data_IF_610094659439
#
_entry.id   IF_610094659439
#
_cell.length_a   1.000
_cell.length_b   1.000
_cell.length_c   1.000
_cell.angle_alpha   90.00
_cell.angle_beta   90.00
_cell.angle_gamma   90.00
#
_symmetry.space_group_name_H-M   'P 1'
#
loop_
_entity.id
_entity.type
_entity.pdbx_description
1 polymer ?
#
# COMPACT_ATOMS: atom_id res chain seq x y z
N UNK A 1 -4.22 22.76 8.79
CA UNK A 1 -4.97 21.68 9.60
C UNK A 1 -4.04 20.65 9.25
N UNK A 2 -3.38 19.76 10.04
CA UNK A 2 -2.52 18.47 9.64
C UNK A 2 -4.29 17.61 10.05
N UNK A 3 -4.49 17.01 8.70
CA UNK A 3 -5.57 16.46 9.29
C UNK A 3 -4.97 14.40 9.06
N UNK A 4 -4.75 14.36 10.56
CA UNK A 4 -4.89 13.08 11.05
C UNK A 4 -5.26 12.09 10.26
N UNK A 5 -4.70 10.92 9.57
CA UNK A 5 -5.51 9.93 9.24
C UNK A 5 -6.12 8.96 10.27
N UNK A 6 -6.95 8.94 10.44
CA UNK A 6 -7.69 7.89 11.96
C UNK A 6 -7.47 6.05 11.59
N UNK A 7 -6.18 5.91 11.54
CA UNK A 7 -6.01 4.22 11.53
C UNK A 7 -6.84 3.51 12.54
N UNK A 8 -7.58 2.27 11.99
CA UNK A 8 -7.69 1.40 13.57
C UNK A 8 -7.16 -0.09 13.24
N UNK A 9 -6.74 -1.03 14.49
CA UNK A 9 -6.32 -2.40 13.84
C UNK A 9 -7.65 -2.95 13.18
N UNK A 10 -9.21 -2.75 13.98
CA UNK A 10 -10.33 -3.13 13.44
C UNK A 10 -10.60 -2.82 12.19
N UNK A 11 -10.10 -1.50 11.84
CA UNK A 11 -10.42 -1.42 10.28
C UNK A 11 -9.49 -2.11 9.11
N UNK A 12 -8.03 -2.66 9.60
CA UNK A 12 -7.10 -2.78 8.86
C UNK A 12 -7.70 -4.30 9.01
N UNK A 13 -8.30 -4.63 9.54
CA UNK A 13 -8.78 -6.69 9.88
C UNK A 13 -9.62 -6.69 8.98
N UNK A 14 -10.31 -5.64 8.42
CA UNK A 14 -11.38 -5.86 7.84
C UNK A 14 -10.67 -6.51 6.17
N UNK A 15 -9.35 -6.24 5.92
CA UNK A 15 -8.97 -7.11 4.71
C UNK A 15 -8.23 -8.21 4.64
N UNK A 16 -8.23 -8.82 6.37
CA UNK A 16 -7.03 -9.96 6.37
C UNK A 16 -7.96 -11.23 5.94
N UNK A 17 -7.18 -11.49 5.23
CA UNK A 17 -7.52 -12.91 4.46
C UNK A 17 -8.19 -12.64 3.05
N UNK A 18 -8.19 -11.55 2.37
CA UNK A 18 -8.84 -11.10 1.23
C UNK A 18 -7.69 -11.28 0.07
N UNK A 19 -7.77 -11.94 -0.66
CA UNK A 19 -7.39 -11.66 -1.92
C UNK A 19 -7.32 -10.60 -2.70
N UNK A 20 -7.08 -9.76 -3.36
CA UNK A 20 -6.87 -8.97 -4.48
C UNK A 20 -7.77 -8.46 -5.01
N UNK A 21 -8.28 -9.65 -5.55
CA UNK A 21 -9.59 -9.66 -6.65
C UNK A 21 -10.82 -9.13 -5.84
N UNK A 22 -10.69 -9.37 -4.35
CA UNK A 22 -12.04 -9.11 -3.79
C UNK A 22 -11.87 -7.88 -3.09
N UNK A 23 -10.68 -7.14 -2.94
CA UNK A 23 -10.28 -5.67 -2.38
C UNK A 23 -10.58 -4.61 -3.76
N UNK A 24 -10.06 -4.94 -4.80
CA UNK A 24 -9.78 -4.03 -5.58
C UNK A 24 -11.26 -3.82 -6.80
N UNK A 25 -11.64 -2.82 -6.73
CA UNK A 25 -12.86 -2.62 -7.97
C UNK A 25 -12.62 -2.38 -8.99
N UNK A 26 -11.59 -1.91 -9.28
CA UNK A 26 -11.01 -1.84 -10.89
C UNK A 26 -11.00 -3.35 -11.34
N UNK A 27 -10.90 -4.46 -10.81
CA UNK A 27 -10.89 -5.52 -11.33
C UNK A 27 -9.14 -5.78 -12.09
N UNK A 28 -8.30 -4.96 -11.32
CA UNK A 28 -6.58 -5.45 -11.72
C UNK A 28 -6.13 -6.22 -10.50
N UNK A 29 -6.02 -7.79 -10.84
CA UNK A 29 -6.30 -9.02 -10.16
C UNK A 29 -4.91 -9.82 -10.95
N UNK A 30 -4.23 -9.54 -11.48
CA UNK A 30 -3.02 -10.03 -12.16
C UNK A 30 -1.81 -10.77 -11.40
N UNK A 31 -1.87 -11.91 -11.10
CA UNK A 31 -0.83 -12.46 -10.10
C UNK A 31 0.47 -12.73 -10.41
N UNK A 32 0.70 -12.70 -11.74
CA UNK A 32 2.06 -11.83 -12.21
C UNK A 32 2.61 -10.95 -11.47
N UNK A 33 1.54 -9.97 -10.98
CA UNK A 33 2.04 -8.78 -10.56
C UNK A 33 2.46 -8.70 -9.11
N UNK A 34 3.47 -7.73 -8.89
CA UNK A 34 3.18 -7.41 -6.87
C UNK A 34 2.13 -6.54 -6.65
N UNK A 35 1.17 -6.62 -5.82
CA UNK A 35 0.07 -6.35 -4.84
C UNK A 35 0.54 -5.32 -3.86
N UNK A 36 1.44 -5.18 -3.14
CA UNK A 36 1.66 -4.96 -1.66
C UNK A 36 1.29 -3.23 -1.93
N UNK A 37 1.91 -2.62 -3.00
CA UNK A 37 1.31 -1.02 -2.78
C UNK A 37 0.20 -0.96 -3.35
N UNK A 38 -0.49 -1.97 -4.24
CA UNK A 38 -1.73 -1.87 -4.82
C UNK A 38 -2.61 -1.96 -3.48
N UNK A 39 -2.96 -2.60 -2.75
CA UNK A 39 -3.30 -3.12 -1.35
C UNK A 39 -3.49 -1.89 -0.42
N UNK A 40 -1.92 -1.12 0.24
CA UNK A 40 -2.42 -0.31 0.81
C UNK A 40 -2.73 1.07 0.09
N UNK A 41 -2.44 0.88 -1.19
CA UNK A 41 -2.49 2.01 -1.62
C UNK A 41 -4.86 2.59 -1.66
N UNK A 42 -5.75 1.53 -2.19
CA UNK A 42 -6.49 1.46 -1.68
C UNK A 42 -6.80 1.41 0.07
N UNK A 43 -6.74 0.64 0.96
CA UNK A 43 -6.60 1.34 2.27
C UNK A 43 -6.79 3.09 2.66
N UNK A 44 -5.93 3.36 1.66
CA UNK A 44 -5.39 4.85 2.14
C UNK A 44 -5.73 5.50 1.09
N UNK A 45 -6.57 5.37 0.41
CA UNK A 45 -7.16 5.82 -1.11
C UNK A 45 -6.11 6.84 -1.72
N UNK A 46 -4.97 6.17 -2.24
CA UNK A 46 -3.83 6.49 -2.58
C UNK A 46 -3.77 6.42 -3.93
N UNK A 47 -4.84 7.07 -4.47
CA UNK A 47 -5.27 7.19 -6.10
C UNK A 47 -4.76 8.26 -6.93
N UNK A 48 -5.77 8.69 -7.98
CA UNK A 48 -5.37 8.96 -9.12
C UNK A 48 -5.82 10.87 -8.66
N UNK A 49 -6.18 10.96 -7.56
CA UNK A 49 -6.52 12.53 -7.24
C UNK A 49 -4.75 13.28 -6.47
N UNK A 50 -4.12 11.96 -6.19
CA UNK A 50 -2.77 12.48 -5.56
C UNK A 50 -1.94 12.11 -6.70
N UNK A 51 -2.24 12.13 -7.79
CA UNK A 51 -0.80 12.01 -8.85
C UNK A 51 0.14 11.37 -8.40
N UNK A 52 -0.12 10.08 -7.52
CA UNK A 52 1.48 9.45 -6.84
C UNK A 52 1.91 8.70 -8.45
N UNK A 53 1.26 8.04 -9.45
CA UNK A 53 1.57 7.65 -10.64
C UNK A 53 0.66 6.48 -10.87
N UNK A 54 1.34 5.25 -11.35
CA UNK A 54 0.70 4.52 -12.40
C UNK A 54 -0.64 3.72 -11.19
N UNK A 55 -1.99 4.24 -11.63
CA UNK A 55 -3.08 3.17 -10.54
C UNK A 55 -4.06 2.56 -11.55
N UNK A 56 -4.08 1.13 -10.66
CA UNK A 56 -4.98 0.30 -11.35
C UNK A 56 -6.52 0.49 -12.06
N UNK A 57 -6.55 1.40 -12.03
CA UNK A 57 -7.51 2.59 -12.88
C UNK A 57 -7.47 2.83 -14.58
N UNK A 58 -5.72 2.60 -14.51
CA UNK A 58 -5.53 2.71 -15.77
C UNK A 58 -5.43 1.40 -16.53
N UNK A 59 -5.57 0.28 -15.65
CA UNK A 59 -4.69 -0.90 -16.53
C UNK A 59 -5.75 -1.67 -16.92
N UNK A 60 -7.06 -1.44 -16.59
CA UNK A 60 -8.42 -1.85 -16.93
C UNK A 60 -9.28 -1.34 -17.49
N UNK A 61 -10.08 -1.68 -18.17
CA UNK A 61 -11.66 -1.35 -19.26
C UNK A 61 -12.70 -0.92 -18.06
N UNK A 62 -12.47 -1.49 -16.93
CA UNK A 62 -13.75 -1.17 -15.75
C UNK A 62 -13.10 -0.39 -14.53
N UNK A 63 -11.58 -0.28 -14.35
CA UNK A 63 -11.35 0.83 -13.75
C UNK A 63 -10.78 2.25 -14.72
N UNK A 64 -10.79 1.94 -15.96
CA UNK A 64 -11.28 3.59 -16.43
C UNK A 64 -12.32 4.14 -16.40
N UNK A 65 -13.44 3.16 -16.31
CA UNK A 65 -14.51 3.42 -16.02
C UNK A 65 -14.90 4.47 -14.62
N UNK A 66 -14.31 4.06 -13.23
CA UNK A 66 -14.68 4.07 -12.01
C UNK A 66 -13.24 5.20 -11.94
N UNK A 67 -12.92 5.49 -12.40
CA UNK A 67 -11.57 6.11 -12.28
C UNK A 67 -11.60 7.75 -12.03
N UNK A 68 -12.88 8.52 -12.29
CA UNK A 68 -13.48 9.86 -11.74
C UNK A 68 -14.14 9.80 -10.64
N UNK A 69 -14.45 8.32 -10.13
CA UNK A 69 -14.89 8.14 -8.52
C UNK A 69 -13.57 7.50 -7.59
N UNK A 70 -12.26 7.78 -8.11
CA UNK A 70 -11.63 7.70 -6.76
C UNK A 70 -10.89 6.02 -6.82
N UNK A 71 -11.62 5.58 -7.64
CA UNK A 71 -11.75 4.05 -7.15
C UNK A 71 -10.02 3.22 -7.73
N UNK A 72 -9.16 4.21 -8.22
CA UNK A 72 -7.70 3.83 -8.66
C UNK A 72 -6.63 3.86 -7.51
N UNK A 73 -5.83 2.85 -7.26
CA UNK A 73 -5.18 2.87 -6.29
C UNK A 73 -3.45 2.30 -6.96
N UNK A 74 -2.56 3.04 -6.59
CA UNK A 74 -1.02 2.89 -6.93
C UNK A 74 -0.56 1.76 -6.70
N UNK A 75 0.15 1.62 -7.86
CA UNK A 75 0.86 -0.12 -7.88
C UNK A 75 1.98 -0.06 -7.79
N UNK A 76 2.95 1.11 -7.33
CA UNK A 76 4.09 0.80 -7.31
C UNK A 76 4.69 1.52 -5.96
N UNK A 77 5.42 0.51 -5.32
CA UNK A 77 5.90 0.80 -3.80
C UNK A 77 7.07 1.84 -4.43
N UNK A 78 7.73 2.31 -4.98
CA UNK A 78 9.00 3.30 -5.39
C UNK A 78 8.42 5.02 -5.18
N UNK A 79 7.31 4.58 -6.09
CA UNK A 79 6.14 6.06 -6.51
C UNK A 79 5.69 6.40 -4.78
N UNK A 80 4.79 4.95 -4.31
CA UNK A 80 4.08 5.87 -3.28
C UNK A 80 5.42 6.11 -1.92
N UNK A 81 6.65 5.66 -1.90
CA UNK A 81 8.19 5.85 -1.08
C UNK A 81 8.19 7.31 -1.33
N UNK A 82 8.18 7.73 -2.70
CA UNK A 82 8.91 9.24 -3.49
C UNK A 82 8.03 10.01 -3.23
N UNK A 83 6.83 9.86 -2.85
CA UNK A 83 5.56 10.89 -2.84
C UNK A 83 6.11 11.76 -1.51
N UNK A 84 5.82 10.54 -0.46
CA UNK A 84 5.43 10.92 0.81
C UNK A 84 6.83 11.61 1.65
N UNK A 85 6.92 11.87 3.02
CA UNK A 85 7.46 12.39 3.50
C UNK A 85 8.26 11.60 4.69
N UNK A 86 9.81 11.35 4.27
CA UNK A 86 10.41 10.21 4.69
C UNK A 86 10.42 10.68 6.16
N UNK A 87 10.09 9.56 7.23
CA UNK A 87 10.74 9.67 8.91
C UNK A 87 12.04 8.41 9.57
N UNK A 88 12.32 9.18 10.19
CA UNK A 88 13.50 7.95 10.75
C UNK A 88 12.77 7.12 11.92
N UNK A 89 11.68 7.31 12.42
CA UNK A 89 11.28 5.89 13.55
C UNK A 89 9.82 5.94 12.80
N UNK A 90 9.04 4.87 13.33
CA UNK A 90 7.30 4.62 13.23
C UNK A 90 6.72 5.23 13.89
N UNK A 91 5.65 5.71 13.36
CA UNK A 91 4.79 6.55 14.21
C UNK A 91 3.65 5.37 14.59
N UNK A 92 3.39 5.37 15.77
CA UNK A 92 2.81 4.86 16.65
C UNK A 92 1.02 4.79 15.95
N UNK A 93 0.92 5.87 15.87
CA UNK A 93 -0.24 6.27 15.27
C UNK A 93 -0.63 5.90 13.80
N UNK A 94 -0.09 5.37 13.13
CA UNK A 94 0.51 4.80 12.24
C UNK A 94 1.22 5.52 10.81
N UNK A 95 1.74 4.63 10.14
CA UNK A 95 2.65 5.26 8.78
C UNK A 95 2.90 4.25 8.10
N UNK A 96 3.28 4.38 6.88
CA UNK A 96 3.80 3.35 5.76
C UNK A 96 5.26 2.99 6.07
N UNK A 97 5.60 1.71 6.15
CA UNK A 97 6.30 0.77 6.43
C UNK A 97 7.41 0.28 5.45
N UNK A 98 8.67 0.29 4.82
CA UNK A 98 9.10 -0.35 3.98
C UNK A 98 10.45 -1.12 3.83
N UNK A 99 10.67 -2.35 3.08
CA UNK A 99 11.85 -3.00 3.38
C UNK A 99 12.35 -3.35 1.91
N UNK A 100 13.16 -2.70 1.67
CA UNK A 100 13.91 -3.19 0.53
C UNK A 100 15.40 -3.14 0.25
N UNK A 101 16.55 -3.38 -0.78
CA UNK A 101 17.68 -3.32 -1.10
C UNK A 101 18.11 -1.76 -0.64
N UNK A 102 19.81 -1.90 0.43
CA UNK A 102 19.89 -1.12 0.57
C UNK A 102 20.41 -0.11 -0.88
N UNK A 103 21.39 -0.95 -2.02
CA UNK A 103 21.30 -0.52 -2.82
C UNK A 103 20.58 0.01 -3.99
N UNK A 104 18.81 -0.15 -3.26
CA UNK A 104 17.50 0.81 -4.21
C UNK A 104 17.16 1.88 -3.85
N UNK A 105 17.84 2.51 -2.12
CA UNK A 105 17.95 3.52 -1.94
C UNK A 105 18.98 4.31 -2.55
N UNK A 106 18.72 5.57 -3.24
CA UNK A 106 19.59 6.32 -3.86
C UNK A 106 20.58 7.65 -3.12
N UNK A 107 21.04 8.31 -3.42
CA UNK A 107 21.74 9.04 -2.71
C UNK A 107 21.06 10.72 -2.03
N UNK A 108 20.25 10.58 -3.01
CA UNK A 108 19.12 11.78 -2.83
C UNK A 108 17.71 11.34 -1.94
N UNK A 109 17.92 10.15 -0.80
CA UNK A 109 17.31 9.94 -0.33
C UNK A 109 15.94 9.19 -1.18
N UNK A 110 15.60 9.17 -2.59
CA UNK A 110 14.43 8.72 -3.18
C UNK A 110 14.89 7.17 -3.36
N UNK A 111 13.62 6.25 -3.11
CA UNK A 111 14.06 4.90 -4.06
C UNK A 111 13.51 4.77 -5.25
N UNK A 112 14.82 3.70 -5.87
CA UNK A 112 14.72 3.48 -7.12
C UNK A 112 13.86 1.93 -7.26
N UNK A 113 13.54 1.41 -8.94
CA UNK A 113 12.51 0.29 -9.39
C UNK A 113 13.38 -0.82 -9.10
N UNK A 114 14.18 -1.31 -8.19
CA UNK A 114 14.64 -2.73 -7.57
C UNK A 114 13.42 -3.61 -7.52
N UNK A 115 13.19 -4.93 -7.76
CA UNK A 115 12.35 -5.59 -7.69
C UNK A 115 11.95 -5.78 -6.19
N UNK A 116 13.29 -6.05 -5.51
CA UNK A 116 13.06 -6.35 -3.91
C UNK A 116 12.97 -5.04 -3.18
N UNK A 117 11.56 -5.12 -3.21
CA UNK A 117 10.86 -4.14 -2.25
C UNK A 117 9.50 -4.28 -2.02
N UNK A 118 9.57 -4.17 -0.69
CA UNK A 118 7.47 -4.57 0.07
C UNK A 118 7.16 -2.89 0.53
N UNK A 119 5.92 -3.13 0.78
CA UNK A 119 5.40 -1.94 1.39
C UNK A 119 4.38 -2.36 2.35
N UNK A 120 4.25 -1.91 3.59
CA UNK A 120 3.04 -2.27 4.31
C UNK A 120 2.15 -0.74 5.07
N UNK A 121 1.69 -1.18 5.97
CA UNK A 121 0.63 -0.23 7.06
C UNK A 121 1.22 -0.96 8.30
N UNK A 122 2.04 0.31 8.97
CA UNK A 122 2.08 -0.03 10.18
C UNK A 122 1.55 0.64 11.11
N UNK A 123 0.99 0.22 12.63
CA UNK A 123 0.27 0.87 13.48
C UNK A 123 0.27 -0.50 14.87
N UNK A 124 0.95 0.43 15.85
CA UNK A 124 1.18 -0.05 17.24
C UNK A 124 1.73 -1.46 17.38
N UNK A 125 3.17 -1.29 16.03
CA UNK A 125 4.03 -2.50 16.25
C UNK A 125 3.85 -3.86 15.55
N UNK A 126 2.64 -3.80 14.78
CA UNK A 126 1.79 -4.58 13.54
C UNK A 126 2.24 -3.92 12.50
N UNK A 127 2.19 -4.87 11.49
CA UNK A 127 2.32 -4.59 9.60
C UNK A 127 0.90 -5.25 9.28
N UNK A 128 0.18 -4.35 8.24
CA UNK A 128 -0.49 -5.12 7.62
C UNK A 128 -0.01 -4.75 6.41
N UNK A 129 0.29 -6.07 5.55
CA UNK A 129 0.37 -6.39 3.81
C UNK A 129 -0.20 -7.23 3.38
N UNK A 130 0.20 -7.10 1.85
CA UNK A 130 -0.58 -8.03 1.05
C UNK A 130 0.98 -8.92 0.77
N UNK A 131 0.74 -10.33 1.15
CA UNK A 131 1.74 -11.70 0.91
C UNK A 131 1.47 -11.96 -0.68
N UNK A 132 2.52 -11.38 -1.66
CA UNK A 132 2.19 -12.45 -3.02
C UNK A 132 2.62 -13.87 -2.97
N UNK A 133 3.11 -13.80 -1.98
CA UNK A 133 2.93 -15.71 -1.67
C UNK A 133 2.39 -16.37 -1.12
N UNK A 134 0.90 -16.20 -0.32
CA UNK A 134 0.05 -16.38 -0.11
C UNK A 134 -1.45 -16.36 -0.77
N UNK A 135 -1.48 -14.86 -1.36
CA UNK A 135 -2.20 -14.02 -2.33
C UNK A 135 -3.40 -13.87 -1.68
N UNK A 136 -3.03 -13.27 -0.35
CA UNK A 136 -3.53 -12.60 0.89
C UNK A 136 -3.37 -11.53 1.75
N UNK A 137 -4.07 -10.57 2.10
CA UNK A 137 -3.54 -9.62 3.23
C UNK A 137 -3.44 -10.71 4.96
N UNK A 138 -2.05 -9.84 5.04
CA UNK A 138 -1.86 -10.64 6.53
C UNK A 138 -1.06 -9.71 7.16
N UNK A 139 -1.24 -10.39 8.49
CA UNK A 139 -0.65 -8.85 9.59
C UNK A 139 0.06 -9.49 10.14
N UNK A 140 1.60 -9.07 10.49
CA UNK A 140 2.37 -9.39 10.82
C UNK A 140 2.87 -8.92 12.10
N UNK A 141 3.47 -8.98 13.42
CA UNK A 141 4.43 -8.17 14.28
C UNK A 141 5.35 -7.51 13.40
N UNK A 142 6.04 -6.21 13.50
CA UNK A 142 7.43 -5.61 12.76
C UNK A 142 8.19 -6.37 12.79
N UNK A 143 8.38 -7.30 13.74
CA UNK A 143 9.85 -7.86 13.72
C UNK A 143 9.74 -8.94 12.87
N UNK A 144 8.34 -9.99 13.01
CA UNK A 144 8.52 -10.65 11.91
C UNK A 144 8.37 -10.55 10.72
N UNK A 145 7.79 -9.52 10.34
CA UNK A 145 8.10 -9.20 8.93
C UNK A 145 9.24 -8.55 8.23
N UNK A 146 9.50 -7.91 9.40
CA UNK A 146 11.39 -7.36 8.96
C UNK A 146 12.16 -8.83 8.04
N UNK A 147 12.18 -9.40 9.49
CA UNK A 147 12.69 -11.00 9.70
C UNK A 147 12.76 -11.89 8.22
N UNK A 148 11.06 -11.86 8.08
CA UNK A 148 10.92 -12.84 7.03
C UNK A 148 11.01 -12.05 5.63
N UNK A 149 10.95 -10.62 5.44
CA UNK A 149 11.29 -10.13 3.84
C UNK A 149 12.93 -10.21 4.59
N UNK A 150 13.95 -9.35 4.65
CA UNK A 150 15.05 -9.32 5.07
C UNK A 150 15.79 -11.23 4.64
N UNK A 151 15.36 -12.51 5.28
CA UNK A 151 15.64 -13.45 4.34
C UNK A 151 15.22 -13.48 3.05
N UNK A 152 14.37 -13.29 2.98
CA UNK A 152 13.89 -13.67 1.46
C UNK A 152 14.34 -12.43 0.69
N UNK A 153 14.75 -11.21 0.88
CA UNK A 153 15.72 -10.78 -0.21
C UNK A 153 16.90 -10.66 -0.24
N UNK A 154 17.49 -11.28 0.75
CA UNK A 154 18.78 -12.08 1.52
C UNK A 154 19.75 -10.39 1.69
N UNK A 155 20.67 -10.35 2.39
CA UNK A 155 21.69 -9.68 2.95
C UNK A 155 21.21 -8.16 2.46
N UNK A 156 21.84 -7.04 3.46
CA UNK A 156 21.90 -5.77 2.68
C UNK A 156 20.20 -5.62 2.46
N UNK A 157 19.33 -5.51 3.44
CA UNK A 157 18.21 -4.86 3.11
C UNK A 157 18.16 -3.48 4.21
N UNK A 158 17.27 -3.12 3.99
CA UNK A 158 17.51 -1.49 4.76
C UNK A 158 15.55 -1.22 4.95
N UNK A 159 15.13 -0.68 6.41
CA UNK A 159 13.88 -0.47 6.54
C UNK A 159 14.30 0.88 6.19
N UNK A 160 12.56 1.59 5.93
CA UNK A 160 12.21 2.65 5.82
C UNK A 160 11.01 3.29 6.51
N UNK A 161 10.57 4.47 6.66
CA UNK A 161 9.02 4.95 7.25
C UNK A 161 8.88 6.16 6.86
N UNK A 162 7.50 6.51 5.92
CA UNK A 162 7.07 7.51 5.52
C UNK A 162 5.95 7.80 6.90
N UNK A 163 6.20 9.43 6.50
CA UNK A 163 4.28 9.76 6.67
C UNK A 163 3.03 9.26 6.00
N UNK A 164 1.94 8.68 6.60
CA UNK A 164 1.14 9.02 5.16
C UNK A 164 0.88 10.27 4.70
N UNK A 165 0.58 10.46 3.65
CA UNK A 165 0.40 11.72 2.77
C UNK A 165 -0.72 12.42 3.31
N UNK A 166 -0.99 14.22 3.23
CA UNK A 166 -1.90 14.77 3.27
C UNK A 166 -2.69 13.88 2.00
N UNK A 167 -3.98 14.11 2.68
CA UNK A 167 -5.58 14.09 1.30
C UNK A 167 -5.43 12.32 1.15
N UNK A 168 -4.95 11.81 2.10
CA UNK A 168 -4.83 10.02 2.11
C UNK A 168 -5.98 9.64 3.43
N UNK A 169 -7.00 8.93 2.63
CA UNK A 169 -8.40 8.97 3.57
C UNK A 169 -8.01 7.18 4.19
N UNK A 170 -8.41 6.88 5.15
CA UNK A 170 -8.61 5.37 5.92
C UNK A 170 -9.86 4.90 5.72
N UNK A 171 -10.14 3.73 4.50
CA UNK A 171 -11.07 2.98 4.49
C UNK A 171 -11.16 1.42 4.98
N UNK A 172 -12.22 1.02 5.35
CA UNK A 172 -12.47 -0.17 5.67
C UNK A 172 -12.48 -0.85 4.25
N UNK A 173 -12.73 -2.44 4.11
CA UNK A 173 -12.61 -3.32 3.36
C UNK A 173 -14.50 -2.60 2.45
N UNK A 174 -15.06 -2.20 3.10
CA UNK A 174 -16.71 -2.31 3.19
C UNK A 174 -16.74 -0.73 2.14
N UNK A 175 -15.79 -0.03 2.54
CA UNK A 175 -15.82 1.78 2.10
C UNK A 175 -14.92 1.27 0.19
N UNK A 176 -14.19 0.56 0.38
CA UNK A 176 -13.41 0.21 -0.91
C UNK A 176 -14.53 -0.69 -1.96
N UNK A 177 -15.14 -1.34 -1.44
CA UNK A 177 -15.71 -1.90 -2.30
C UNK A 177 -17.13 -1.31 -2.83
N UNK A 178 -17.25 -0.41 -1.96
CA UNK A 178 -18.26 0.54 -2.40
C UNK A 178 -18.29 1.60 -3.15
N UNK A 179 -16.89 2.55 -3.78
CA UNK A 179 -16.44 3.21 -4.40
C UNK A 179 -16.53 2.17 -6.09
N UNK A 180 -16.92 0.87 -5.86
CA UNK A 180 -17.07 -0.15 -7.31
C UNK A 180 -18.43 -0.35 -7.70
N UNK A 181 -19.59 0.17 -6.60
CA UNK A 181 -20.86 -0.03 -6.78
C UNK A 181 -21.75 0.99 -7.05
N UNK A 182 -20.81 2.50 -6.94
CA UNK A 182 -21.72 3.44 -7.68
C UNK A 182 -21.88 3.52 -9.25
N UNK A 183 -21.69 2.86 -10.01
CA UNK A 183 -21.69 2.87 -11.34
C UNK A 183 -22.98 2.79 -11.78
N UNK A 184 -24.52 2.01 -10.85
CA UNK A 184 -25.80 1.65 -11.25
C UNK A 184 -26.71 2.74 -10.94
N UNK A 185 -26.50 3.94 -11.64
CA UNK A 185 -27.37 4.54 -10.93
C UNK A 185 -27.83 5.83 -12.69
#
# INVERSE_FOLDING_TARGET
MVSYVLITAAGLDTFKGNDISEICPCGFDDDDQNHCAHFVSHVLELNDSLKIGLTCAQMTSEGKKLKAQGAGACLRVNEVFNFCEDIPVPDESGCLIYITKLANVKKDGTMGDMPQKHIGIYFKGEVWHYSNSDQEVERWTKADWISKLDAHYGKHTVVKYTVIPDGATFLTLAQVLALGNTSGK
#
